data_IF_185243229876
#
_entry.id   IF_185243229876
#
_cell.length_a   1.000
_cell.length_b   1.000
_cell.length_c   1.000
_cell.angle_alpha   90.00
_cell.angle_beta   90.00
_cell.angle_gamma   90.00
#
_symmetry.space_group_name_H-M   'P 1'
#
loop_
_entity.id
_entity.type
_entity.pdbx_description
1 polymer ?
#
# COMPACT_ATOMS: atom_id res chain seq x y z
N UNK A 1 20.75 -7.29 -9.04
CA UNK A 1 20.04 -7.91 -8.05
C UNK A 1 18.87 -7.95 -7.65
N UNK A 2 18.12 -9.23 -7.50
CA UNK A 2 16.88 -9.22 -7.46
C UNK A 2 16.49 -8.66 -6.12
N UNK A 3 15.89 -7.63 -5.55
CA UNK A 3 15.29 -7.88 -3.89
C UNK A 3 14.04 -8.71 -3.80
N UNK A 4 14.12 -9.38 -2.84
CA UNK A 4 13.21 -10.13 -2.17
C UNK A 4 12.08 -9.14 -1.33
N UNK A 5 11.04 -8.73 -1.77
CA UNK A 5 9.84 -8.29 -0.91
C UNK A 5 9.33 -9.48 0.41
N UNK A 6 8.66 -8.93 1.62
CA UNK A 6 8.72 -9.53 2.85
C UNK A 6 7.32 -9.00 3.13
N UNK A 7 6.46 -8.98 3.05
CA UNK A 7 5.20 -8.69 3.86
C UNK A 7 4.89 -9.16 5.45
N UNK A 8 4.40 -7.99 6.14
CA UNK A 8 3.97 -8.38 7.55
C UNK A 8 3.25 -9.61 7.42
N UNK A 9 2.98 -10.46 8.17
CA UNK A 9 2.08 -11.54 8.49
C UNK A 9 0.40 -11.02 7.64
N UNK A 10 0.05 -9.51 8.58
CA UNK A 10 -1.09 -9.28 9.05
C UNK A 10 -1.31 -8.17 7.52
N UNK A 11 -0.02 -7.67 6.62
CA UNK A 11 -0.55 -7.21 5.69
C UNK A 11 -1.77 -7.30 4.59
N UNK A 12 -2.31 -9.11 4.52
CA UNK A 12 -3.35 -9.39 3.20
C UNK A 12 -4.36 -9.12 4.11
N UNK A 13 -4.60 -9.39 5.68
CA UNK A 13 -5.75 -8.93 6.34
C UNK A 13 -6.07 -6.86 6.52
N UNK A 14 -5.31 -6.12 6.36
CA UNK A 14 -5.91 -4.94 6.24
C UNK A 14 -5.88 -4.38 4.88
N UNK A 15 -5.14 -5.71 3.84
CA UNK A 15 -5.57 -5.17 2.25
C UNK A 15 -6.86 -5.57 2.14
N UNK A 16 -7.49 -6.74 2.52
CA UNK A 16 -8.60 -7.34 2.56
C UNK A 16 -10.03 -6.45 3.42
N UNK A 17 -9.52 -6.63 4.12
CA UNK A 17 -10.19 -5.29 5.75
C UNK A 17 -10.91 -4.42 4.69
N UNK A 18 -9.85 -3.34 3.97
CA UNK A 18 -10.18 -1.88 3.50
C UNK A 18 -10.61 -2.21 2.43
N UNK A 19 -10.04 -2.95 1.55
CA UNK A 19 -10.98 -3.32 -0.22
C UNK A 19 -12.43 -3.57 0.03
N UNK A 20 -12.48 -4.89 0.99
CA UNK A 20 -13.82 -5.06 1.16
C UNK A 20 -14.92 -3.64 1.57
N UNK A 21 -14.32 -2.78 2.89
CA UNK A 21 -14.99 -1.69 3.41
C UNK A 21 -15.27 -0.75 2.40
N UNK A 22 -14.37 -0.14 1.34
CA UNK A 22 -14.30 0.40 0.27
C UNK A 22 -15.53 0.03 -0.94
N UNK A 23 -15.61 -1.00 -0.82
CA UNK A 23 -16.46 -1.64 -1.70
C UNK A 23 -18.00 -1.85 -1.38
N UNK A 24 -17.77 -1.63 -0.27
CA UNK A 24 -19.34 -1.50 0.31
C UNK A 24 -19.83 -0.25 0.13
N UNK A 25 -19.15 0.75 0.49
CA UNK A 25 -19.40 2.01 0.39
C UNK A 25 -19.59 2.26 -0.70
N UNK A 26 -19.38 2.25 -1.90
CA UNK A 26 -19.13 2.50 -3.13
C UNK A 26 -19.16 1.30 -4.29
N UNK A 27 -19.48 0.34 -5.15
CA UNK A 27 -19.37 -0.11 -5.98
C UNK A 27 -18.12 0.11 -6.86
N UNK A 28 -17.15 -0.58 -6.66
CA UNK A 28 -15.66 -0.50 -7.74
C UNK A 28 -14.90 0.40 -7.16
N UNK A 29 -15.05 1.15 -5.63
CA UNK A 29 -13.67 1.67 -5.12
C UNK A 29 -12.83 0.43 -3.72
N UNK A 30 -13.57 -0.67 -3.91
CA UNK A 30 -12.24 -1.44 -3.72
C UNK A 30 -11.40 -1.94 -4.50
N UNK A 31 -11.59 -2.60 -5.85
CA UNK A 31 -10.92 -2.03 -7.09
C UNK A 31 -9.82 -1.22 -7.28
N UNK A 32 -10.68 -0.36 -7.23
CA UNK A 32 -9.54 0.98 -7.11
C UNK A 32 -8.71 1.31 -6.09
N UNK A 33 -8.77 0.96 -5.53
CA UNK A 33 -7.87 0.87 -3.61
C UNK A 33 -6.78 0.05 -4.01
N UNK A 34 -7.79 -1.29 -4.38
CA UNK A 34 -6.53 -2.29 -4.69
C UNK A 34 -5.16 -2.23 -5.71
N UNK A 35 -6.63 -1.16 -6.76
CA UNK A 35 -5.00 -1.09 -8.29
C UNK A 35 -4.26 0.41 -7.44
N UNK A 36 -4.84 1.18 -7.00
CA UNK A 36 -3.51 2.04 -6.45
C UNK A 36 -2.49 1.63 -5.33
N UNK A 37 -2.97 0.49 -4.67
CA UNK A 37 -1.91 -0.43 -3.46
C UNK A 37 -0.87 -0.59 -4.42
N UNK A 38 -1.57 -2.12 -5.70
CA UNK A 38 -0.51 -2.57 -6.48
C UNK A 38 0.68 -1.52 -7.09
N UNK A 39 0.07 -0.22 -7.69
CA UNK A 39 0.87 0.78 -8.10
C UNK A 39 2.09 1.26 -7.50
N UNK A 40 1.62 1.36 -6.07
CA UNK A 40 2.82 1.74 -4.97
C UNK A 40 3.17 0.95 -4.49
N UNK A 41 3.21 -0.27 -4.22
CA UNK A 41 4.17 -1.34 -4.11
C UNK A 41 5.01 -1.56 -4.92
N UNK A 42 4.56 -1.14 -6.80
CA UNK A 42 5.52 -1.58 -7.42
C UNK A 42 6.39 -0.62 -7.68
N UNK A 43 6.09 0.76 -7.45
CA UNK A 43 6.50 1.69 -7.55
C UNK A 43 7.96 1.95 -6.04
N UNK A 44 7.53 1.51 -4.86
CA UNK A 44 7.97 0.94 -4.11
C UNK A 44 9.13 -0.26 -4.16
N UNK A 45 8.78 -1.01 -4.42
CA UNK A 45 9.58 -2.27 -4.78
C UNK A 45 10.77 -1.42 -6.02
N UNK A 46 10.74 -0.76 -6.89
CA UNK A 46 11.78 -0.80 -8.18
C UNK A 46 12.22 0.63 -7.11
N UNK A 47 11.76 1.39 -6.12
CA UNK A 47 13.05 2.75 -5.81
C UNK A 47 12.59 3.28 -3.99
N UNK A 48 13.12 1.97 -3.62
CA UNK A 48 12.71 2.08 -2.07
C UNK A 48 13.04 3.52 -1.75
N UNK A 49 13.95 4.22 -2.48
CA UNK A 49 14.50 5.20 -1.54
C UNK A 49 14.38 6.72 -1.80
N UNK A 50 12.99 6.69 -2.96
CA UNK A 50 12.46 7.56 -3.40
C UNK A 50 11.44 8.77 -3.34
N UNK A 51 10.90 8.15 -1.94
CA UNK A 51 9.92 9.07 -0.62
C UNK A 51 10.47 8.71 0.81
N UNK A 52 11.21 8.97 1.21
CA UNK A 52 11.85 8.84 2.30
C UNK A 52 11.46 10.10 3.81
N UNK A 53 10.81 10.26 3.85
CA UNK A 53 10.74 10.27 5.14
C UNK A 53 10.54 10.06 6.25
N UNK A 54 11.76 9.56 6.16
CA UNK A 54 12.62 8.67 7.24
C UNK A 54 12.20 8.91 9.01
N UNK A 55 11.48 8.40 9.55
CA UNK A 55 11.22 8.67 11.27
C UNK A 55 11.67 7.01 11.46
N UNK A 56 12.21 7.01 12.68
CA UNK A 56 12.42 5.27 13.23
C UNK A 56 12.53 4.47 12.79
N UNK A 57 13.63 4.81 11.44
CA UNK A 57 13.85 3.71 10.23
C UNK A 57 12.84 2.92 9.55
N UNK A 58 11.64 3.57 9.80
CA UNK A 58 10.42 3.39 8.93
C UNK A 58 9.98 4.20 7.83
N UNK A 59 9.53 3.77 6.86
CA UNK A 59 9.42 4.75 5.38
C UNK A 59 7.72 5.28 5.11
N UNK A 60 7.70 6.07 4.69
CA UNK A 60 6.03 6.26 4.87
C UNK A 60 5.71 6.63 3.20
N UNK A 61 4.73 5.65 3.01
CA UNK A 61 4.51 5.96 1.60
C UNK A 61 2.68 6.12 1.35
N UNK A 62 2.18 7.53 1.80
CA UNK A 62 1.18 7.45 1.37
C UNK A 62 0.34 7.45 -0.01
N UNK A 63 -0.52 6.61 0.17
CA UNK A 63 -1.53 6.56 -1.33
C UNK A 63 -2.23 7.68 -1.72
N UNK A 64 -2.02 8.37 -2.74
CA UNK A 64 -3.17 9.03 -2.46
C UNK A 64 -4.42 8.71 -2.95
N UNK A 65 -5.59 9.80 -2.93
CA UNK A 65 -6.89 9.23 -3.14
C UNK A 65 -7.87 8.50 -1.51
N UNK A 66 -6.85 7.49 -1.13
CA UNK A 66 -6.93 6.92 0.11
C UNK A 66 -6.41 7.14 1.78
N UNK A 67 -7.04 7.29 2.70
CA UNK A 67 -6.59 7.75 3.82
C UNK A 67 -5.54 6.66 4.25
N UNK A 68 -4.64 6.27 3.61
CA UNK A 68 -4.04 4.97 4.19
C UNK A 68 -2.53 5.25 3.68
N UNK A 69 -1.68 4.55 4.34
CA UNK A 69 -0.33 4.60 4.35
C UNK A 69 0.71 3.38 4.14
N UNK A 70 1.30 2.70 3.27
CA UNK A 70 2.24 2.09 3.51
C UNK A 70 3.60 2.34 4.54
N UNK A 71 3.51 1.79 5.55
CA UNK A 71 4.93 1.67 5.84
C UNK A 71 6.30 0.58 6.38
#
# INVERSE_FOLDING_TARGET
MGRTTRFHPLFSDDLTQAADWYESRTPGLGVDFTGKLESALDALIQDPERRSLERFDLRYWPLNRFPHVIL
#
